data_IF_319851809008
#
_entry.id   IF_319851809008
#
_cell.length_a   1.000
_cell.length_b   1.000
_cell.length_c   1.000
_cell.angle_alpha   90.00
_cell.angle_beta   90.00
_cell.angle_gamma   90.00
#
_symmetry.space_group_name_H-M   'P 1'
#
loop_
_entity.id
_entity.type
_entity.pdbx_description
1 polymer ?
#
# COMPACT_ATOMS: atom_id res chain seq x y z
N UNK A 1 -17.27 2.82 -13.99
CA UNK A 1 -17.89 1.49 -13.05
C UNK A 1 -16.29 0.83 -12.79
N UNK A 2 -15.93 0.63 -10.84
CA UNK A 2 -14.75 0.27 -10.58
C UNK A 2 -14.77 -1.37 -10.96
N UNK A 3 -13.14 -2.21 -11.27
CA UNK A 3 -13.52 -3.70 -11.34
C UNK A 3 -13.31 -4.00 -9.84
N UNK A 4 -13.34 -3.56 -8.78
CA UNK A 4 -12.73 -3.51 -7.57
C UNK A 4 -14.07 -4.64 -7.32
N UNK A 5 -14.16 -5.43 -6.15
CA UNK A 5 -15.40 -6.32 -5.36
C UNK A 5 -15.88 -6.07 -5.38
N UNK A 6 -16.98 -6.01 -4.72
CA UNK A 6 -18.40 -5.13 -3.83
C UNK A 6 -17.57 -4.89 -1.97
N UNK A 7 -17.64 -3.87 -2.06
CA UNK A 7 -16.99 -3.65 -0.79
C UNK A 7 -15.35 -3.89 -0.14
N UNK A 8 -14.80 -4.23 -1.70
CA UNK A 8 -13.51 -3.83 -1.32
C UNK A 8 -12.83 -2.39 -1.46
N UNK A 9 -12.38 -2.01 -0.48
CA UNK A 9 -11.83 -0.46 -0.44
C UNK A 9 -10.38 -0.07 -0.95
N UNK A 10 -9.86 -0.77 -1.93
CA UNK A 10 -9.20 -0.32 -3.17
C UNK A 10 -9.68 1.06 -3.77
N UNK A 11 -11.57 0.98 -4.08
CA UNK A 11 -12.00 1.69 -4.97
C UNK A 11 -12.00 2.95 -3.85
N UNK A 12 -12.04 3.32 -2.33
CA UNK A 12 -11.80 4.12 -1.76
C UNK A 12 -10.47 4.72 -1.68
N UNK A 13 -9.44 3.96 -1.95
CA UNK A 13 -7.93 4.05 -1.73
C UNK A 13 -7.52 4.90 -3.16
N UNK A 14 -8.21 4.29 -4.22
CA UNK A 14 -8.04 4.74 -5.59
C UNK A 14 -8.44 6.13 -5.34
N UNK A 15 -9.97 6.58 -5.66
CA UNK A 15 -10.34 7.81 -5.11
C UNK A 15 -9.40 8.90 -4.12
N UNK A 16 -9.13 8.53 -3.35
CA UNK A 16 -8.08 9.35 -2.46
C UNK A 16 -6.67 9.94 -3.15
N UNK A 17 -6.39 8.57 -3.34
CA UNK A 17 -4.76 8.71 -4.27
C UNK A 17 -5.24 10.37 -5.44
N UNK A 18 -5.90 9.92 -6.63
CA UNK A 18 -6.41 10.77 -7.58
C UNK A 18 -6.78 11.97 -7.08
N UNK A 19 -8.09 12.24 -6.34
CA UNK A 19 -8.01 13.23 -5.51
C UNK A 19 -6.79 14.12 -4.77
N UNK A 20 -6.21 13.43 -4.40
CA UNK A 20 -4.73 13.90 -3.79
C UNK A 20 -3.49 14.91 -5.07
N UNK A 21 -3.76 13.82 -5.77
CA UNK A 21 -2.81 14.68 -7.16
C UNK A 21 -3.38 15.60 -8.09
N UNK A 22 -5.18 15.87 -7.97
CA UNK A 22 -5.60 16.89 -8.45
C UNK A 22 -5.61 17.97 -7.87
N UNK A 23 -6.02 17.49 -6.34
CA UNK A 23 -5.91 18.91 -5.74
C UNK A 23 -4.44 19.93 -5.44
N UNK A 24 -3.25 18.29 -5.95
CA UNK A 24 -2.01 19.29 -6.40
C UNK A 24 -1.37 19.61 -7.17
N UNK A 25 -2.61 19.64 -8.18
CA UNK A 25 -1.93 20.13 -9.67
C UNK A 25 -1.17 19.25 -10.27
N UNK A 26 -0.58 18.34 -9.52
CA UNK A 26 0.54 17.46 -10.21
C UNK A 26 0.04 16.42 -11.01
N UNK A 27 -1.10 16.43 -11.70
CA UNK A 27 -1.57 15.14 -12.69
C UNK A 27 -0.67 14.81 -14.07
N UNK A 28 -0.46 15.94 -14.67
CA UNK A 28 0.26 15.98 -16.11
C UNK A 28 2.26 15.40 -15.86
N UNK A 29 2.37 15.60 -14.65
CA UNK A 29 3.49 15.52 -14.22
C UNK A 29 3.77 14.16 -13.52
N UNK A 30 2.71 13.26 -13.36
CA UNK A 30 2.65 11.99 -12.52
C UNK A 30 3.03 10.87 -13.04
N UNK A 31 3.78 10.21 -12.96
CA UNK A 31 4.37 8.67 -13.37
C UNK A 31 3.50 7.65 -11.87
N UNK A 32 2.76 6.96 -12.92
CA UNK A 32 2.22 5.64 -11.97
C UNK A 32 2.92 4.09 -11.82
N UNK A 33 3.32 3.85 -11.05
CA UNK A 33 4.15 2.38 -11.62
C UNK A 33 3.41 1.77 -10.49
N UNK A 34 2.30 0.60 -11.70
CA UNK A 34 1.97 -0.33 -11.31
C UNK A 34 2.62 -1.85 -10.64
N UNK A 35 1.47 -2.35 -9.51
CA UNK A 35 2.12 -3.64 -9.43
C UNK A 35 1.61 -4.76 -10.01
N UNK A 36 1.70 -6.37 -9.75
CA UNK A 36 1.15 -7.30 -10.01
C UNK A 36 0.16 -7.83 -8.50
N UNK A 37 -1.10 -7.83 -9.14
CA UNK A 37 -2.32 -8.28 -8.18
C UNK A 37 -3.56 -7.25 -7.87
N UNK A 38 -4.20 -6.73 -7.11
CA UNK A 38 -5.57 -6.15 -7.34
C UNK A 38 -5.14 -4.66 -7.54
N UNK A 39 -4.07 -4.42 -6.94
CA UNK A 39 -3.41 -2.88 -6.89
C UNK A 39 -3.28 -2.72 -8.56
N UNK A 40 -2.69 -3.68 -9.70
CA UNK A 40 -2.19 -3.48 -11.16
C UNK A 40 -3.73 -2.59 -11.73
N UNK A 41 -4.70 -2.66 -10.98
CA UNK A 41 -5.84 -2.20 -11.68
C UNK A 41 -6.15 -0.79 -11.94
N UNK A 42 -5.18 0.28 -10.42
CA UNK A 42 -5.36 1.52 -10.91
C UNK A 42 -4.76 2.32 -11.83
N UNK A 43 -4.07 1.90 -13.11
CA UNK A 43 -3.97 2.51 -14.20
C UNK A 43 -5.30 3.25 -14.55
N UNK A 44 -5.92 2.01 -14.76
CA UNK A 44 -7.28 2.03 -15.19
C UNK A 44 -8.49 3.24 -14.74
N UNK A 45 -7.82 3.91 -14.24
CA UNK A 45 -8.28 5.23 -12.98
C UNK A 45 -8.04 6.59 -13.08
N UNK A 46 -6.98 6.48 -13.58
CA UNK A 46 -6.44 7.38 -13.82
C UNK A 46 -5.74 8.10 -15.11
N UNK A 47 -5.61 9.32 -15.14
CA UNK A 47 -5.07 10.09 -16.51
C UNK A 47 -4.13 10.48 -16.15
N UNK A 48 -2.14 9.46 -15.62
CA UNK A 48 -1.14 9.72 -15.37
C UNK A 48 -0.79 8.76 -16.07
N UNK A 49 0.69 8.85 -16.88
CA UNK A 49 1.50 7.72 -17.35
C UNK A 49 1.55 7.20 -16.49
N UNK A 50 1.71 5.54 -16.95
CA UNK A 50 1.88 4.42 -16.13
C UNK A 50 2.56 3.19 -16.54
N UNK A 51 3.31 2.41 -15.87
CA UNK A 51 3.92 1.64 -15.93
C UNK A 51 3.26 0.39 -15.28
N UNK A 52 3.44 -0.90 -15.78
CA UNK A 52 3.33 -1.65 -15.37
C UNK A 52 4.14 -2.49 -14.84
N UNK A 53 4.35 -2.72 -14.00
CA UNK A 53 5.88 -3.52 -13.29
C UNK A 53 5.77 -5.01 -13.04
N UNK A 54 6.69 -6.07 -13.37
CA UNK A 54 6.60 -7.19 -12.64
C UNK A 54 6.65 -7.21 -11.27
N UNK A 55 5.88 -8.43 -11.02
CA UNK A 55 5.76 -8.65 -9.45
C UNK A 55 6.75 -8.58 -8.08
N UNK A 56 6.33 -7.57 -7.72
CA UNK A 56 7.48 -6.87 -6.49
C UNK A 56 8.51 -6.14 -6.97
N UNK A 57 8.41 -5.65 -8.65
CA UNK A 57 9.50 -4.91 -9.05
C UNK A 57 9.18 -3.36 -9.03
N UNK A 58 8.14 -2.94 -8.75
CA UNK A 58 7.84 -1.69 -8.87
C UNK A 58 8.52 -0.76 -8.09
N UNK A 59 9.29 -0.70 -7.25
CA UNK A 59 10.19 0.10 -5.85
C UNK A 59 11.67 0.28 -7.16
N UNK A 60 12.38 -0.89 -7.45
CA UNK A 60 12.99 -0.75 -8.50
C UNK A 60 12.82 0.04 -9.66
N UNK A 61 11.75 -0.18 -10.61
CA UNK A 61 11.11 0.71 -11.76
C UNK A 61 11.17 2.02 -11.40
N UNK A 62 10.66 2.60 -10.43
CA UNK A 62 10.39 3.99 -9.61
C UNK A 62 11.29 4.63 -9.38
N UNK A 63 12.41 3.90 -8.98
CA UNK A 63 13.90 4.08 -8.56
C UNK A 63 14.52 4.89 -10.25
N UNK A 64 14.52 3.78 -11.32
CA UNK A 64 15.14 3.58 -12.12
C UNK A 64 14.31 5.19 -13.05
N UNK A 65 13.01 5.40 -13.09
CA UNK A 65 12.51 6.51 -13.54
C UNK A 65 12.79 7.76 -12.45
N UNK A 66 12.46 7.74 -11.32
CA UNK A 66 12.41 8.82 -10.76
C UNK A 66 14.42 9.42 -10.69
N UNK A 67 15.28 8.81 -11.19
CA UNK A 67 16.17 8.92 -11.31
C UNK A 67 16.51 9.57 -12.91
N UNK A 68 15.80 8.82 -13.69
CA UNK A 68 16.23 9.31 -15.67
C UNK A 68 15.17 10.69 -15.53
N UNK A 69 14.04 10.99 -14.83
CA UNK A 69 12.58 11.85 -14.41
C UNK A 69 13.15 12.59 -13.91
N UNK A 70 13.60 13.55 -12.70
CA UNK A 70 14.03 14.05 -11.65
C UNK A 70 12.67 15.15 -11.13
N UNK A 71 12.24 15.65 -12.25
CA UNK A 71 11.11 16.53 -12.21
C UNK A 71 10.04 15.90 -12.07
N UNK A 72 9.66 14.80 -12.60
CA UNK A 72 8.34 13.76 -12.56
C UNK A 72 8.33 13.48 -11.28
N UNK A 73 7.15 13.51 -10.48
CA UNK A 73 6.04 12.66 -9.62
C UNK A 73 5.73 11.39 -9.78
N UNK A 74 6.76 10.55 -8.77
CA UNK A 74 6.72 8.70 -9.44
C UNK A 74 6.10 8.53 -7.99
N UNK A 75 5.17 7.46 -8.02
CA UNK A 75 4.67 6.70 -7.14
C UNK A 75 4.54 5.06 -7.25
N UNK A 76 4.77 4.55 -6.20
CA UNK A 76 4.00 2.76 -6.71
C UNK A 76 3.00 2.95 -5.94
N UNK A 77 2.05 1.91 -6.29
CA UNK A 77 0.72 1.45 -5.70
C UNK A 77 0.59 -0.15 -5.60
N UNK A 78 0.87 -0.67 -4.39
CA UNK A 78 1.41 -2.22 -4.38
C UNK A 78 0.35 -2.88 -3.09
N UNK A 79 -0.06 -3.95 -3.76
CA UNK A 79 -0.52 -4.48 -2.41
C UNK A 79 0.74 -5.67 -1.09
N UNK A 80 -0.05 -6.07 -0.08
CA UNK A 80 0.77 -7.04 0.69
C UNK A 80 1.65 -7.92 -0.23
N UNK A 81 1.08 -8.35 -0.90
CA UNK A 81 1.76 -9.97 -1.67
C UNK A 81 3.18 -9.18 -2.74
N UNK A 82 2.60 -8.17 -2.95
CA UNK A 82 3.65 -7.82 -3.88
C UNK A 82 4.42 -6.96 -3.38
N UNK A 83 4.61 -6.06 -2.26
CA UNK A 83 5.88 -5.10 -1.38
C UNK A 83 6.19 -6.36 -0.36
N UNK A 84 5.60 -6.26 0.38
CA UNK A 84 6.13 -7.53 1.61
C UNK A 84 6.83 -8.89 1.35
N UNK A 85 6.34 -9.41 0.06
CA UNK A 85 6.71 -10.58 -0.28
C UNK A 85 7.86 -10.67 -1.21
N UNK A 86 7.87 -10.50 -2.52
CA UNK A 86 8.47 -11.05 -3.96
C UNK A 86 9.00 -9.54 -3.79
N UNK A 87 8.69 -8.40 -3.30
CA UNK A 87 9.56 -7.23 -3.44
C UNK A 87 9.96 -6.46 -2.22
N UNK A 88 9.71 -7.35 -1.27
CA UNK A 88 10.66 -6.90 -0.12
C UNK A 88 12.22 -6.53 -0.01
N UNK A 89 12.62 -7.34 -1.07
CA UNK A 89 14.22 -6.44 -1.03
C UNK A 89 14.27 -5.48 -1.61
N UNK A 90 13.60 -5.14 -2.84
CA UNK A 90 12.98 -3.70 -3.57
C UNK A 90 13.01 -2.75 -2.40
N UNK A 91 11.69 -2.79 -1.86
CA UNK A 91 11.71 -1.63 -1.05
C UNK A 91 12.54 -1.22 -0.05
N UNK A 92 13.01 -2.40 0.62
CA UNK A 92 14.04 -1.85 1.76
C UNK A 92 14.85 -1.13 1.08
N UNK A 93 15.42 -1.63 -0.36
CA UNK A 93 17.06 -0.94 -0.74
C UNK A 93 16.26 0.51 -1.53
N UNK A 94 15.33 0.61 -1.85
CA UNK A 94 14.32 2.02 -2.27
C UNK A 94 14.54 2.95 -0.67
N UNK A 95 13.87 2.24 -0.08
CA UNK A 95 13.57 3.32 1.35
C UNK A 95 15.39 3.42 1.92
N UNK A 96 16.37 2.78 2.09
CA UNK A 96 17.10 2.76 2.64
C UNK A 96 18.22 3.55 2.24
N UNK A 97 17.98 3.76 0.43
CA UNK A 97 18.77 4.89 0.01
C UNK A 97 17.86 6.15 -0.59
N UNK A 98 17.01 6.36 0.07
CA UNK A 98 15.73 7.43 0.45
C UNK A 98 15.50 8.22 -1.04
N UNK A 99 15.42 7.02 -2.04
CA UNK A 99 14.84 7.50 -3.05
C UNK A 99 13.34 7.61 -3.36
N UNK A 100 13.73 9.37 -3.99
CA UNK A 100 12.78 10.12 -3.79
C UNK A 100 11.13 9.77 -4.53
N UNK A 101 10.41 8.88 -4.42
CA UNK A 101 9.54 8.40 -5.18
C UNK A 101 8.32 8.61 -3.64
N UNK A 102 7.08 8.14 -4.00
CA UNK A 102 6.10 7.86 -2.68
C UNK A 102 5.64 6.67 -2.64
N UNK A 103 5.27 5.71 -2.12
CA UNK A 103 4.63 4.71 -2.22
C UNK A 103 3.47 4.43 -1.33
N UNK A 104 2.44 3.44 -2.10
CA UNK A 104 1.05 3.48 -1.59
C UNK A 104 0.76 2.42 -1.68
N UNK A 105 0.89 1.58 -0.13
CA UNK A 105 0.99 0.33 0.03
C UNK A 105 -0.22 -0.06 0.94
N UNK A 106 -1.16 -1.12 0.36
CA UNK A 106 -2.36 -1.19 0.38
C UNK A 106 -1.81 -2.78 1.16
N UNK A 107 -1.94 -2.74 2.57
CA UNK A 107 -2.35 -3.95 3.46
C UNK A 107 -3.67 -4.67 3.70
N UNK A 108 -4.00 -5.48 3.25
CA UNK A 108 -5.28 -6.33 3.35
C UNK A 108 -5.56 -7.74 4.16
N UNK A 109 -4.20 -8.16 4.07
CA UNK A 109 -3.63 -9.38 5.13
C UNK A 109 -4.03 -10.75 3.80
N UNK A 110 -3.82 -10.61 2.66
CA UNK A 110 -3.99 -11.73 1.83
C UNK A 110 -3.89 -11.42 0.71
N UNK A 111 -3.26 -12.68 -0.39
CA UNK A 111 -3.29 -12.19 -1.52
C UNK A 111 -4.82 -12.36 -2.28
N UNK A 112 -4.91 -11.13 -2.62
CA UNK A 112 -6.45 -10.87 -2.97
C UNK A 112 -6.77 -11.63 -4.35
N UNK A 113 -5.90 -11.00 -5.61
CA UNK A 113 -6.50 -11.60 -6.99
C UNK A 113 -6.39 -13.01 -7.40
N UNK A 114 -5.58 -13.75 -6.58
CA UNK A 114 -5.08 -15.06 -6.92
C UNK A 114 -6.24 -15.99 -6.28
N UNK A 115 -6.65 -15.90 -5.14
CA UNK A 115 -8.11 -16.12 -4.58
C UNK A 115 -7.75 -16.56 -2.98
N UNK A 116 -7.27 -15.64 -2.56
CA UNK A 116 -7.24 -15.34 -1.00
C UNK A 116 -5.78 -16.62 -0.33
N UNK A 117 -4.96 -16.92 -1.29
CA UNK A 117 -4.38 -16.88 -0.47
C UNK A 117 -3.38 -16.77 0.90
N UNK A 118 -2.74 -17.16 1.85
CA UNK A 118 -1.88 -16.39 2.89
C UNK A 118 -0.30 -15.57 2.68
N UNK A 119 -0.48 -14.59 2.88
CA UNK A 119 0.52 -13.37 2.95
C UNK A 119 1.48 -13.24 4.29
N UNK A 120 2.41 -12.72 3.44
CA UNK A 120 3.41 -12.15 4.45
C UNK A 120 2.78 -11.26 5.75
N UNK A 121 1.75 -10.32 5.66
CA UNK A 121 0.86 -9.92 6.20
C UNK A 121 -0.09 -10.77 6.92
N UNK A 122 -0.85 -11.70 6.53
CA UNK A 122 -1.81 -12.89 7.18
C UNK A 122 -1.63 -12.42 8.83
N UNK A 123 -2.62 -12.29 9.01
CA UNK A 123 -2.61 -12.35 10.70
C UNK A 123 -2.36 -13.75 11.46
N UNK A 124 -1.78 -14.19 12.80
CA UNK A 124 -2.04 -14.79 13.44
C UNK A 124 -3.60 -15.82 13.25
N UNK A 125 -3.54 -16.89 13.20
CA UNK A 125 -5.23 -17.58 13.45
C UNK A 125 -5.91 -17.28 12.01
N UNK A 126 -5.28 -16.47 11.18
CA UNK A 126 -6.53 -16.08 10.21
C UNK A 126 -6.03 -17.13 9.03
N UNK A 127 -7.60 -17.89 8.56
CA UNK A 127 -7.88 -18.86 7.76
C UNK A 127 -7.39 -18.19 6.27
N UNK A 128 -6.78 -18.68 5.49
CA UNK A 128 -6.54 -18.49 4.27
C UNK A 128 -6.87 -19.77 3.00
N UNK A 129 -6.88 -20.00 1.69
CA UNK A 129 -6.72 -20.51 0.68
C UNK A 129 -5.32 -21.66 1.19
N UNK A 130 -4.57 -21.59 1.73
CA UNK A 130 -3.06 -21.94 1.96
C UNK A 130 -2.80 -21.99 3.12
N UNK A 131 -3.86 -21.55 4.44
CA UNK A 131 -3.35 -21.55 5.49
C UNK A 131 -5.19 -22.22 5.78
N UNK A 132 -6.19 -23.32 5.80
CA UNK A 132 -7.25 -23.39 6.15
C UNK A 132 -7.17 -23.73 7.83
N UNK A 133 -6.52 -23.70 8.37
CA UNK A 133 -6.74 -24.28 9.75
C UNK A 133 -6.20 -22.96 10.37
N UNK A 134 -5.95 -21.47 9.93
CA UNK A 134 -5.45 -20.22 10.58
C UNK A 134 -3.79 -20.04 9.89
N UNK A 135 -3.33 -19.10 9.80
CA UNK A 135 -1.49 -19.12 10.07
C UNK A 135 -1.28 -19.43 11.37
N UNK A 136 -0.41 -20.33 11.61
CA UNK A 136 0.56 -20.69 12.88
C UNK A 136 2.04 -20.04 12.32
N UNK A 137 1.97 -19.60 13.63
CA UNK A 137 3.21 -18.45 13.89
C UNK A 137 4.72 -19.35 14.00
N UNK A 138 4.63 -20.63 14.52
CA UNK A 138 5.47 -21.74 14.49
C UNK A 138 5.23 -22.38 13.55
N UNK A 139 5.06 -22.47 12.43
CA UNK A 139 5.13 -23.02 11.37
C UNK A 139 5.30 -22.20 9.97
N UNK A 140 4.70 -20.58 10.00
CA UNK A 140 4.81 -19.54 8.55
C UNK A 140 5.72 -18.67 9.28
N UNK A 141 6.34 -18.21 10.47
CA UNK A 141 6.52 -17.44 11.09
C UNK A 141 5.70 -16.19 11.44
N UNK A 142 6.04 -15.15 12.05
CA UNK A 142 5.13 -13.96 12.52
C UNK A 142 4.88 -12.86 11.34
N UNK A 143 3.46 -12.33 10.95
CA UNK A 143 3.37 -11.43 9.69
C UNK A 143 4.46 -10.42 10.13
N UNK A 144 4.82 -9.73 9.00
CA UNK A 144 5.48 -8.82 8.94
C UNK A 144 4.74 -7.39 8.55
N UNK A 145 5.62 -6.71 9.69
CA UNK A 145 5.44 -5.13 10.08
C UNK A 145 6.37 -4.04 9.01
N UNK A 146 5.40 -3.69 8.19
CA UNK A 146 6.20 -3.24 6.84
C UNK A 146 6.81 -1.81 7.78
N UNK A 147 5.77 -0.94 8.49
CA UNK A 147 6.10 0.26 8.36
C UNK A 147 6.97 0.31 9.72
N UNK A 148 6.92 -0.50 10.61
CA UNK A 148 7.99 -0.60 11.69
C UNK A 148 9.48 -1.21 11.20
N UNK A 149 9.44 -2.60 10.11
CA UNK A 149 10.71 -2.54 9.81
C UNK A 149 11.30 -1.11 8.62
N UNK A 150 10.67 -0.32 8.36
CA UNK A 150 11.32 0.25 7.52
C UNK A 150 11.34 1.85 8.14
N UNK A 151 11.13 2.19 9.47
CA UNK A 151 11.00 3.27 10.50
C UNK A 151 12.76 3.28 11.17
N UNK A 152 13.25 1.93 10.51
CA UNK A 152 14.72 2.11 11.36
C UNK A 152 15.53 2.44 10.09
N UNK A 153 14.90 2.80 9.16
CA UNK A 153 16.32 4.08 8.00
C UNK A 153 15.94 4.73 7.71
N UNK A 154 17.69 5.40 7.63
CA UNK A 154 17.31 7.11 7.65
C UNK A 154 17.12 7.42 6.67
N UNK A 155 16.93 6.66 5.15
CA UNK A 155 16.50 7.05 3.87
C UNK A 155 14.85 7.58 3.88
N UNK A 156 14.63 6.72 4.99
CA UNK A 156 12.81 6.88 4.78
C UNK A 156 12.91 8.90 5.62
N UNK A 157 11.95 9.30 4.99
CA UNK A 157 11.64 10.72 5.34
C UNK A 157 9.95 10.89 6.03
N UNK A 158 9.08 10.14 5.29
CA UNK A 158 7.41 10.20 6.13
C UNK A 158 7.38 8.59 5.61
N UNK A 159 6.49 8.26 6.76
CA UNK A 159 5.88 7.04 7.27
C UNK A 159 4.81 7.04 8.34
N UNK A 160 3.46 6.81 7.51
CA UNK A 160 2.57 6.92 8.44
C UNK A 160 1.35 5.58 8.08
N UNK A 161 1.13 4.66 8.63
CA UNK A 161 0.04 3.52 8.61
C UNK A 161 -1.59 4.12 8.82
N UNK A 162 -1.78 4.43 8.13
CA UNK A 162 -3.76 4.79 8.12
C UNK A 162 -4.81 3.15 8.00
N UNK A 163 -6.07 4.21 7.67
CA UNK A 163 -7.21 2.81 7.64
C UNK A 163 -8.09 3.65 6.86
N UNK A 164 -9.10 2.50 6.43
CA UNK A 164 -10.20 3.01 5.13
C UNK A 164 -11.82 2.61 5.76
N UNK A 165 -11.70 2.40 7.08
CA UNK A 165 -12.69 1.16 7.68
C UNK A 165 -14.01 2.36 8.03
N UNK A 166 -14.04 3.92 8.33
CA UNK A 166 -14.62 5.15 8.71
C UNK A 166 -14.51 6.40 8.22
N UNK A 167 -15.69 7.42 7.85
CA UNK A 167 -15.08 8.14 7.33
C UNK A 167 -14.33 8.97 7.92
N UNK A 168 -13.88 9.26 9.27
CA UNK A 168 -12.79 9.90 9.85
C UNK A 168 -11.70 9.25 9.51
N UNK A 169 -11.53 8.18 9.39
CA UNK A 169 -10.19 7.41 9.16
C UNK A 169 -9.87 7.48 7.68
N UNK A 170 -10.60 7.70 6.64
CA UNK A 170 -11.03 8.28 4.99
C UNK A 170 -10.12 9.21 5.45
N UNK A 171 -10.48 10.33 6.14
CA UNK A 171 -10.05 12.11 6.05
C UNK A 171 -8.68 11.88 6.28
N UNK A 172 -7.99 10.66 7.35
CA UNK A 172 -6.67 10.81 7.76
C UNK A 172 -6.03 10.19 6.87
N UNK A 173 -6.34 9.25 6.42
CA UNK A 173 -5.93 8.22 4.78
C UNK A 173 -5.46 9.52 4.27
N UNK A 174 -6.33 10.25 3.57
CA UNK A 174 -6.28 11.43 2.28
C UNK A 174 -5.39 12.79 3.12
N UNK A 175 -5.45 12.96 4.09
CA UNK A 175 -4.19 13.69 5.02
C UNK A 175 -2.96 13.04 4.76
N UNK A 176 -2.56 12.13 5.01
CA UNK A 176 -1.02 11.19 5.07
C UNK A 176 -0.71 10.63 3.88
N UNK A 177 -1.66 10.42 2.76
CA UNK A 177 -1.23 10.44 1.44
C UNK A 177 -0.79 11.94 0.95
N UNK A 178 -1.67 13.38 1.06
CA UNK A 178 -1.36 14.42 0.67
C UNK A 178 0.47 14.64 1.11
N UNK A 179 0.36 14.13 2.17
CA UNK A 179 1.66 14.58 3.23
C UNK A 179 2.98 13.46 2.47
N UNK A 180 2.42 12.33 2.20
CA UNK A 180 3.78 11.35 1.58
C UNK A 180 4.34 12.29 -0.34
N UNK A 181 3.04 12.97 -0.72
CA UNK A 181 3.41 13.66 -2.10
C UNK A 181 4.27 14.86 -1.27
N UNK A 182 3.54 15.55 -0.66
CA UNK A 182 4.44 16.73 -0.61
C UNK A 182 5.94 16.26 0.19
N UNK A 183 6.28 15.15 0.84
CA UNK A 183 7.71 15.03 0.85
C UNK A 183 8.00 14.71 -0.42
N UNK A 184 7.89 14.02 -0.91
CA UNK A 184 8.99 13.93 -2.61
C UNK A 184 8.66 15.22 -3.28
N UNK A 185 7.61 16.19 -3.38
CA UNK A 185 7.68 16.92 -4.17
C UNK A 185 8.79 18.37 -3.49
N UNK A 186 8.76 18.20 -2.06
CA UNK A 186 9.74 19.07 -0.99
C UNK A 186 11.35 17.85 -1.35
N UNK A 187 11.65 17.12 -2.25
CA UNK A 187 12.66 16.26 -2.48
C UNK A 187 13.48 15.87 -1.00
N UNK A 188 12.37 15.39 0.26
CA UNK A 188 13.34 14.99 1.37
C UNK A 188 13.35 13.74 1.19
N UNK A 189 13.12 12.93 0.72
CA UNK A 189 13.71 11.23 0.26
C UNK A 189 12.63 10.69 0.27
N UNK A 190 12.53 8.95 0.78
CA UNK A 190 11.47 7.99 0.77
C UNK A 190 9.99 8.35 1.69
N UNK A 191 8.94 8.11 1.10
CA UNK A 191 7.48 8.65 1.14
C UNK A 191 7.02 7.15 1.76
N UNK A 192 5.78 6.71 2.52
CA UNK A 192 4.84 5.94 2.13
C UNK A 192 3.80 5.97 2.87
N UNK A 193 2.69 5.58 2.84
CA UNK A 193 1.57 5.45 3.56
C UNK A 193 1.09 3.87 3.15
N UNK A 194 1.21 3.04 4.17
CA UNK A 194 0.51 1.55 4.47
C UNK A 194 -0.99 2.11 4.65
N UNK A 195 -1.79 1.72 4.20
CA UNK A 195 -3.57 1.67 4.17
C UNK A 195 -3.70 0.28 4.65
N UNK A 196 -4.92 0.06 6.05
CA UNK A 196 -5.20 -1.13 6.12
C UNK A 196 -6.61 -1.30 5.41
N UNK A 197 -6.55 -2.24 4.61
CA UNK A 197 -8.10 -2.38 3.58
C UNK A 197 -8.62 -3.66 3.78
N UNK A 198 -9.75 -3.82 3.42
CA UNK A 198 -10.63 -4.63 3.27
C UNK A 198 -10.61 -5.90 2.52
N UNK A 199 -10.45 -7.33 2.06
CA UNK A 199 -10.80 -7.84 1.20
C UNK A 199 -12.20 -8.94 1.54
N UNK A 200 -13.08 -8.46 1.09
CA UNK A 200 -14.62 -9.33 1.70
C UNK A 200 -14.86 -10.31 0.62
N UNK A 201 -14.41 -10.31 -0.38
CA UNK A 201 -14.14 -11.72 -1.42
C UNK A 201 -13.59 -13.20 -0.40
N UNK A 202 -12.14 -12.64 -0.51
CA UNK A 202 -11.52 -14.08 0.06
C UNK A 202 -11.48 -14.22 1.81
N UNK A 203 -11.89 -13.09 2.27
CA UNK A 203 -12.15 -13.10 3.81
C UNK A 203 -13.76 -13.98 3.98
N UNK A 204 -14.76 -14.03 2.63
CA UNK A 204 -15.70 -14.78 3.20
C UNK A 204 -16.98 -13.84 4.17
N UNK A 205 -16.91 -12.76 4.08
CA UNK A 205 -17.50 -11.71 4.74
C UNK A 205 -18.24 -11.18 3.83
N UNK A 206 -19.03 -10.30 4.45
CA UNK A 206 -20.49 -8.98 3.88
C UNK A 206 -19.08 -7.58 4.00
N UNK A 207 -19.40 -6.45 3.44
CA UNK A 207 -18.81 -5.40 3.21
C UNK A 207 -18.79 -4.93 4.77
N UNK A 208 -19.42 -4.91 5.71
CA UNK A 208 -19.87 -4.36 6.88
C UNK A 208 -19.07 -5.10 7.90
N UNK A 209 -18.79 -6.28 7.73
CA UNK A 209 -18.29 -7.19 8.48
C UNK A 209 -17.01 -7.09 8.49
N UNK A 210 -16.36 -6.79 7.48
CA UNK A 210 -14.65 -6.77 6.42
C UNK A 210 -14.71 -5.12 7.20
N UNK A 211 -15.08 -4.72 6.90
CA UNK A 211 -14.94 -3.02 7.63
C UNK A 211 -15.05 -3.06 9.25
N UNK A 212 -15.62 -3.94 10.08
CA UNK A 212 -15.93 -4.12 10.94
C UNK A 212 -14.26 -4.85 11.66
N UNK A 213 -13.82 -5.84 10.63
CA UNK A 213 -12.67 -6.93 10.82
C UNK A 213 -11.39 -5.60 11.35
N UNK A 214 -11.39 -4.72 10.11
CA UNK A 214 -10.53 -3.79 10.28
C UNK A 214 -10.05 -3.41 11.62
N UNK A 215 -11.41 -2.90 12.39
CA UNK A 215 -11.23 -2.07 13.20
C UNK A 215 -10.79 -3.36 14.66
N UNK A 216 -11.31 -4.22 14.60
CA UNK A 216 -11.24 -5.32 15.79
C UNK A 216 -9.98 -6.31 15.19
N UNK A 217 -9.91 -6.40 14.56
CA UNK A 217 -7.99 -7.82 14.20
C UNK A 217 -7.12 -6.80 13.55
N UNK A 218 -7.31 -6.31 12.59
CA UNK A 218 -5.83 -5.82 11.70
C UNK A 218 -5.48 -4.45 12.63
N UNK A 219 -6.34 -3.24 13.10
CA UNK A 219 -5.90 -1.98 14.10
C UNK A 219 -4.92 -2.67 14.88
N UNK A 220 -5.28 -3.65 15.85
CA UNK A 220 -4.70 -3.79 17.03
C UNK A 220 -3.47 -4.57 17.00
N UNK A 221 -3.30 -5.42 15.90
CA UNK A 221 -2.48 -6.03 15.51
C UNK A 221 -1.23 -5.13 14.29
N UNK A 222 -1.71 -4.53 13.48
CA UNK A 222 -0.78 -3.32 12.98
C UNK A 222 -1.68 -1.62 13.23
N UNK A 223 -0.79 -1.46 14.37
CA UNK A 223 -1.75 -0.16 15.45
C UNK A 223 -1.54 1.05 14.42
N UNK A 224 -2.37 2.63 14.27
CA UNK A 224 -2.49 3.38 13.27
C UNK A 224 -1.70 4.36 13.86
N UNK A 225 -0.89 5.02 12.59
CA UNK A 225 0.06 6.13 13.28
C UNK A 225 1.22 6.66 12.20
N UNK A 226 2.31 7.62 13.03
CA UNK A 226 3.04 8.35 12.17
C UNK A 226 4.29 7.65 12.86
N UNK A 227 5.11 6.83 11.70
CA UNK A 227 5.86 6.32 12.33
C UNK A 227 7.21 6.86 11.70
N UNK A 228 7.55 8.31 11.06
CA UNK A 228 8.64 9.00 10.68
C UNK A 228 7.63 10.10 10.11
N UNK A 229 8.32 11.84 10.20
CA UNK A 229 7.56 12.77 9.70
C UNK A 229 8.85 13.79 9.54
N UNK A 230 8.94 14.76 8.06
CA UNK A 230 9.77 15.33 7.85
C UNK A 230 9.78 16.48 8.49
#
# INVERSE_FOLDING_TARGET
>A
PFTFCPGCTHGIIVQLVTSVIDELGIGGDTICVGCVGCGGYLPWFMATDTICSLHGRAPANATGIKRMQPDKVVFTYQGDGDLASIGTAEIVHAANRGEKFTTIFVNNTTYGMTGGQMAPTTLPGQKTTTSPYGRDPALCGNPIRVCETLSALDGVKFLERVAVDSPGHVRKAKAAIRRAFQCQLEGKGFSMVEVLSSCPTNWGMTPLEALERIRTDMIPYYPLGNFKDF
#
